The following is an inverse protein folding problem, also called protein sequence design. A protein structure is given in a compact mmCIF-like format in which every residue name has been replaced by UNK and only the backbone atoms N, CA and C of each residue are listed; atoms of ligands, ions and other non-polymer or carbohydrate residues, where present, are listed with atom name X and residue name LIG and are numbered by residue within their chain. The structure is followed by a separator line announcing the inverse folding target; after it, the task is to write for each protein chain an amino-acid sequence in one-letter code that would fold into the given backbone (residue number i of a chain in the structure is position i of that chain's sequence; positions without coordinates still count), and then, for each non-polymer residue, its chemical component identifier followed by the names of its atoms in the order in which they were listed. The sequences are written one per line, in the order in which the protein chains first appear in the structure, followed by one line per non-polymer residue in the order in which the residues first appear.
data_IF_344286145754
#
_entry.id   IF_344286145754
#
_cell.length_a   1.000
_cell.length_b   1.000
_cell.length_c   1.000
_cell.angle_alpha   90.00
_cell.angle_beta   90.00
_cell.angle_gamma   90.00
#
_symmetry.space_group_name_H-M   'P 1'
#
loop_
_entity.id
_entity.type
_entity.pdbx_description
1 polymer ?
#
# COMPACT_ATOMS: atom_id res chain seq x y z
N UNK A 1 -70.01 0.65 33.47
CA UNK A 1 -69.47 -0.49 32.36
C UNK A 1 -68.38 0.39 32.14
N UNK A 2 -66.61 -0.20 32.79
CA UNK A 2 -65.59 0.91 32.49
C UNK A 2 -65.17 0.13 31.37
N UNK A 3 -64.40 1.32 30.44
CA UNK A 3 -64.29 0.92 29.61
C UNK A 3 -62.95 0.64 29.43
N UNK A 4 -61.99 -0.31 29.23
CA UNK A 4 -60.12 -0.49 28.93
C UNK A 4 -59.84 -0.76 27.73
N UNK A 5 -58.76 0.80 27.87
CA UNK A 5 -58.54 0.40 26.58
C UNK A 5 -56.80 0.05 26.28
N UNK A 6 -56.61 -1.07 25.52
CA UNK A 6 -54.93 -1.57 25.50
C UNK A 6 -54.61 -0.45 24.92
N UNK A 7 -53.29 -0.67 26.09
CA UNK A 7 -51.88 0.68 25.30
C UNK A 7 -51.02 -0.66 24.52
N UNK A 8 -50.91 -0.34 22.94
CA UNK A 8 -49.90 -1.08 22.34
C UNK A 8 -48.99 -0.32 22.33
N UNK A 9 -48.03 -1.24 23.22
CA UNK A 9 -46.16 -0.93 22.96
C UNK A 9 -46.17 -1.23 21.63
N UNK A 10 -45.66 -0.03 20.79
CA UNK A 10 -44.66 -0.04 19.90
C UNK A 10 -42.92 -0.16 20.19
N UNK A 11 -42.67 -1.50 20.05
CA UNK A 11 -40.72 -1.29 20.22
C UNK A 11 -40.71 -1.20 18.19
N UNK A 12 -39.79 -0.10 18.62
CA UNK A 12 -39.07 0.60 17.26
C UNK A 12 -37.81 -0.33 17.65
N UNK A 13 -37.22 -1.06 17.02
CA UNK A 13 -35.89 -2.03 16.52
C UNK A 13 -35.33 -0.82 15.67
N UNK A 14 -34.50 0.40 16.24
CA UNK A 14 -33.37 0.99 15.77
C UNK A 14 -32.06 -0.07 14.83
N UNK A 15 -32.31 -0.43 14.18
CA UNK A 15 -30.92 -0.86 13.81
C UNK A 15 -30.24 -0.33 12.79
N UNK A 16 -29.61 0.11 13.35
CA UNK A 16 -28.52 1.20 12.31
C UNK A 16 -27.64 0.20 12.02
N UNK A 17 -27.70 -0.07 10.96
CA UNK A 17 -26.30 -0.77 10.11
C UNK A 17 -25.80 0.35 9.31
N UNK A 18 -24.80 0.81 10.04
CA UNK A 18 -23.92 1.61 9.26
C UNK A 18 -23.26 0.68 8.69
N UNK A 19 -23.08 0.58 7.19
CA UNK A 19 -22.80 -0.13 6.11
C UNK A 19 -21.70 0.76 5.68
N UNK A 20 -20.40 1.00 6.38
CA UNK A 20 -19.42 2.17 5.76
C UNK A 20 -18.68 1.28 4.62
N UNK A 21 -18.61 1.80 3.87
CA UNK A 21 -17.87 1.23 2.80
C UNK A 21 -16.65 1.74 3.30
N UNK A 22 -15.51 0.26 2.47
CA UNK A 22 -14.55 0.04 3.25
C UNK A 22 -13.04 1.01 1.87
N UNK A 23 -14.12 1.21 0.86
CA UNK A 23 -13.40 1.79 -0.38
C UNK A 23 -14.50 2.78 -0.23
N UNK A 24 -13.39 4.03 -0.40
CA UNK A 24 -13.94 5.25 -0.41
C UNK A 24 -13.28 6.97 -1.63
N UNK A 25 -14.27 7.56 -1.69
CA UNK A 25 -13.48 8.46 -2.41
C UNK A 25 -12.67 8.27 -3.70
N UNK A 26 -13.40 6.96 -4.35
CA UNK A 26 -13.30 6.33 -5.43
C UNK A 26 -13.49 7.68 -6.73
N UNK A 27 -12.31 8.12 -7.56
CA UNK A 27 -12.23 8.60 -8.62
C UNK A 27 -11.69 8.72 -9.53
N UNK A 28 -12.08 9.08 -10.71
CA UNK A 28 -11.02 9.38 -11.83
C UNK A 28 -10.02 10.58 -11.55
N UNK A 29 -8.79 10.60 -12.13
CA UNK A 29 -8.29 11.67 -11.89
C UNK A 29 -7.72 12.21 -13.52
N UNK A 30 -6.51 11.17 -14.04
CA UNK A 30 -6.42 11.96 -15.42
C UNK A 30 -6.59 10.65 -16.30
N UNK A 31 -6.99 10.88 -17.77
CA UNK A 31 -6.43 10.43 -18.87
C UNK A 31 -4.23 10.13 -18.58
N UNK A 32 -3.66 8.89 -18.58
CA UNK A 32 -2.68 8.62 -19.13
C UNK A 32 -2.14 9.28 -20.22
N UNK A 33 -0.90 9.82 -20.80
CA UNK A 33 -0.34 10.32 -21.69
C UNK A 33 -0.01 8.60 -22.33
N UNK A 34 -0.39 8.83 -23.83
CA UNK A 34 -0.75 7.86 -24.98
C UNK A 34 0.59 7.57 -25.20
N UNK A 35 2.01 8.14 -24.58
CA UNK A 35 3.37 7.70 -24.64
C UNK A 35 3.60 6.41 -23.55
N UNK A 36 2.37 6.54 -22.21
CA UNK A 36 2.80 5.41 -21.45
C UNK A 36 1.64 4.47 -21.62
N UNK A 37 1.15 4.34 -22.77
CA UNK A 37 -0.06 3.40 -22.79
C UNK A 37 -0.42 2.10 -22.61
N UNK A 38 0.54 1.31 -22.09
CA UNK A 38 0.41 0.00 -21.47
C UNK A 38 1.12 -0.11 -20.18
N UNK A 39 0.46 1.28 -19.42
CA UNK A 39 1.18 0.67 -18.01
C UNK A 39 0.54 0.08 -16.98
N UNK A 40 1.85 -1.04 -16.70
CA UNK A 40 1.43 -1.94 -16.03
C UNK A 40 2.19 -2.03 -14.45
N UNK A 41 3.05 -1.39 -14.38
CA UNK A 41 3.25 -0.77 -13.13
C UNK A 41 3.28 0.46 -12.71
N UNK A 42 2.80 0.96 -11.26
CA UNK A 42 2.95 2.44 -10.85
C UNK A 42 3.85 2.82 -9.42
N UNK A 43 4.49 3.63 -9.53
CA UNK A 43 5.08 4.35 -7.98
C UNK A 43 5.05 5.57 -7.48
N UNK A 44 4.50 5.85 -6.32
CA UNK A 44 4.77 7.18 -6.14
C UNK A 44 5.73 7.65 -5.65
N UNK A 45 6.60 8.77 -6.21
CA UNK A 45 7.99 9.26 -5.16
C UNK A 45 8.14 10.69 -5.31
N UNK A 46 7.58 11.17 -4.34
CA UNK A 46 7.99 12.72 -4.41
C UNK A 46 7.22 13.41 -4.86
N UNK A 47 5.59 13.38 -5.20
CA UNK A 47 4.64 14.08 -5.70
C UNK A 47 4.76 13.69 -7.19
N UNK A 48 5.74 12.85 -7.82
CA UNK A 48 5.33 12.10 -9.06
C UNK A 48 4.97 10.65 -8.98
N UNK A 49 4.52 10.23 -10.11
CA UNK A 49 4.20 9.29 -10.37
C UNK A 49 5.32 8.84 -11.41
N UNK A 50 5.89 7.77 -10.95
CA UNK A 50 6.40 6.59 -12.16
C UNK A 50 6.05 5.27 -12.93
N UNK A 51 5.42 5.29 -13.94
CA UNK A 51 5.34 3.95 -14.46
C UNK A 51 6.05 3.93 -15.91
N UNK A 52 5.89 2.56 -16.71
CA UNK A 52 6.52 2.28 -17.65
C UNK A 52 5.24 1.43 -18.81
N UNK A 53 5.80 1.28 -19.72
CA UNK A 53 4.95 0.41 -20.46
C UNK A 53 5.28 -1.38 -20.59
N UNK A 54 4.30 -1.96 -20.65
CA UNK A 54 4.03 -3.58 -20.14
C UNK A 54 5.38 -4.16 -20.88
N UNK A 55 5.41 -4.45 -22.80
CA UNK A 55 6.19 -4.98 -23.35
C UNK A 55 6.30 -4.34 -24.82
N UNK A 56 7.40 -4.32 -25.43
CA UNK A 56 7.46 -3.74 -26.85
C UNK A 56 7.92 -2.38 -26.70
N UNK A 57 8.14 -1.57 -25.88
CA UNK A 57 8.94 -0.19 -25.79
C UNK A 57 10.26 -0.55 -25.35
N UNK A 58 11.22 0.63 -25.47
CA UNK A 58 12.45 0.32 -24.60
C UNK A 58 12.27 1.01 -23.23
N UNK A 59 13.34 0.38 -22.42
CA UNK A 59 13.44 0.42 -21.27
C UNK A 59 13.62 2.15 -20.65
N UNK A 60 12.06 2.29 -20.86
CA UNK A 60 11.63 3.40 -20.33
C UNK A 60 10.97 3.74 -18.99
N UNK A 61 10.92 4.42 -17.78
CA UNK A 61 10.44 5.24 -16.76
C UNK A 61 9.81 6.87 -16.93
N UNK A 62 8.20 6.64 -16.89
CA UNK A 62 7.88 7.84 -17.44
C UNK A 62 7.74 8.73 -15.56
N UNK A 63 8.24 9.74 -15.57
CA UNK A 63 7.86 10.37 -14.65
C UNK A 63 6.57 11.19 -15.14
N UNK A 64 5.08 11.22 -14.45
CA UNK A 64 4.22 11.77 -14.67
C UNK A 64 3.87 12.89 -13.30
N UNK A 65 3.36 14.40 -13.56
CA UNK A 65 2.95 15.04 -12.50
C UNK A 65 1.69 14.03 -11.77
N UNK A 66 1.45 14.04 -10.22
CA UNK A 66 0.61 13.61 -9.75
C UNK A 66 -0.62 14.28 -9.52
N UNK A 67 -0.41 15.06 -9.92
CA UNK A 67 -1.80 16.60 -10.17
C UNK A 67 -2.56 16.76 -10.87
N UNK A 68 -1.49 16.50 -12.45
CA UNK A 68 -1.98 17.04 -13.72
C UNK A 68 -2.20 15.77 -14.57
N UNK A 69 -1.23 14.86 -14.43
CA UNK A 69 -0.76 13.77 -15.31
C UNK A 69 0.00 13.88 -16.56
N UNK A 70 0.62 15.12 -16.08
CA UNK A 70 1.49 15.71 -17.55
C UNK A 70 2.68 15.28 -17.37
N UNK A 71 2.90 14.70 -18.64
CA UNK A 71 4.84 13.80 -18.31
C UNK A 71 5.52 14.85 -18.46
N UNK A 72 6.36 14.44 -17.15
CA UNK A 72 7.22 15.62 -16.71
C UNK A 72 8.62 15.24 -17.90
N UNK A 73 9.05 13.82 -17.71
CA UNK A 73 10.22 13.11 -18.14
C UNK A 73 10.04 11.94 -18.35
N UNK A 74 10.59 11.29 -20.02
CA UNK A 74 11.07 10.20 -20.03
C UNK A 74 12.41 10.04 -19.20
N UNK A 75 13.25 9.07 -18.52
CA UNK A 75 13.97 8.42 -17.88
C UNK A 75 14.36 6.92 -18.73
N UNK A 76 15.72 6.91 -19.41
CA UNK A 76 16.04 5.80 -20.02
C UNK A 76 17.27 4.84 -18.96
N UNK A 77 16.89 3.59 -18.83
CA UNK A 77 17.35 2.83 -18.38
C UNK A 77 18.69 2.08 -19.19
N UNK A 78 19.59 2.55 -19.22
CA UNK A 78 20.75 2.03 -20.41
C UNK A 78 21.37 0.59 -20.40
N UNK A 79 21.39 -0.13 -19.59
CA UNK A 79 21.55 -1.36 -19.65
C UNK A 79 20.27 -2.50 -19.25
N UNK A 80 19.20 -1.92 -19.60
CA UNK A 80 18.26 -2.92 -19.57
C UNK A 80 17.62 -2.96 -20.79
N UNK A 81 16.74 -3.89 -21.44
CA UNK A 81 15.79 -4.11 -22.14
C UNK A 81 14.22 -4.77 -21.39
N UNK A 82 13.23 -3.77 -21.92
CA UNK A 82 12.16 -4.30 -22.02
C UNK A 82 11.44 -5.55 -22.57
N UNK A 83 11.63 -6.67 -22.17
CA UNK A 83 11.29 -7.85 -22.89
C UNK A 83 10.00 -8.01 -22.24
N UNK A 84 9.40 -7.89 -20.95
CA UNK A 84 7.99 -7.94 -20.44
C UNK A 84 8.13 -7.38 -18.73
N UNK A 85 7.95 -6.41 -18.68
CA UNK A 85 8.00 -5.17 -17.80
C UNK A 85 6.91 -5.57 -16.81
N UNK A 86 6.80 -5.83 -15.76
CA UNK A 86 5.50 -5.90 -14.86
C UNK A 86 4.83 -4.64 -13.93
N UNK A 87 6.03 -5.09 -12.66
CA UNK A 87 5.65 -3.89 -11.50
C UNK A 87 6.95 -3.36 -11.22
N UNK A 88 5.91 -2.30 -10.24
CA UNK A 88 7.65 -1.39 -10.19
C UNK A 88 7.33 -1.39 -8.40
N UNK A 89 8.59 -1.60 -7.78
CA UNK A 89 8.46 -1.36 -6.40
C UNK A 89 9.66 -0.70 -5.53
N UNK A 90 9.74 -0.49 -4.33
CA UNK A 90 11.02 0.33 -3.91
C UNK A 90 11.36 0.43 -2.62
N UNK A 91 12.38 0.51 -2.00
CA UNK A 91 13.13 1.22 -0.51
C UNK A 91 13.18 2.37 -0.13
N UNK A 92 13.93 2.69 0.80
CA UNK A 92 14.28 3.77 0.89
C UNK A 92 15.43 4.35 -0.28
N UNK A 93 16.27 3.58 -0.57
CA UNK A 93 17.37 4.03 -1.62
C UNK A 93 16.97 3.60 -2.75
N UNK A 94 16.54 2.72 -3.41
CA UNK A 94 15.96 2.04 -4.63
C UNK A 94 15.03 1.81 -5.37
N UNK A 95 14.30 2.09 -6.80
CA UNK A 95 13.49 1.18 -7.37
C UNK A 95 13.65 0.31 -7.99
N UNK A 96 12.87 -0.60 -7.90
CA UNK A 96 12.81 -1.81 -8.36
C UNK A 96 12.03 -2.17 -9.70
N UNK A 97 12.11 -2.00 -10.68
CA UNK A 97 11.67 -2.70 -11.60
C UNK A 97 11.21 -3.99 -12.37
N UNK A 98 10.16 -4.83 -12.12
CA UNK A 98 10.42 -5.67 -12.47
C UNK A 98 10.17 -6.68 -13.75
N UNK A 99 10.94 -7.14 -14.70
CA UNK A 99 11.54 -7.70 -15.95
C UNK A 99 10.77 -9.27 -15.66
N UNK A 100 9.84 -9.65 -15.30
CA UNK A 100 9.07 -10.47 -15.19
C UNK A 100 7.98 -11.45 -15.39
N UNK A 101 7.59 -10.69 -16.21
CA UNK A 101 6.48 -11.45 -17.20
C UNK A 101 6.96 -12.71 -18.26
N UNK A 102 5.95 -13.81 -17.96
CA UNK A 102 6.11 -14.79 -18.74
C UNK A 102 4.89 -15.22 -19.14
N UNK A 103 4.22 -15.11 -20.07
CA UNK A 103 2.89 -15.43 -20.14
C UNK A 103 2.68 -16.87 -20.95
N UNK A 104 4.02 -16.87 -21.35
CA UNK A 104 3.84 -18.50 -21.84
C UNK A 104 4.86 -19.72 -21.30
N UNK A 105 5.30 -18.98 -20.00
CA UNK A 105 5.67 -20.39 -18.85
C UNK A 105 7.55 -20.36 -19.37
N UNK A 106 8.07 -19.79 -20.75
CA UNK A 106 9.02 -20.15 -21.70
C UNK A 106 10.60 -19.73 -21.20
N UNK A 107 10.32 -18.74 -20.09
CA UNK A 107 11.32 -17.78 -20.01
C UNK A 107 11.91 -18.20 -19.06
N UNK A 108 13.81 -18.36 -19.26
CA UNK A 108 14.82 -18.72 -18.09
C UNK A 108 15.64 -17.80 -17.34
N UNK A 109 15.18 -16.54 -17.67
CA UNK A 109 16.27 -15.18 -17.85
C UNK A 109 15.13 -13.93 -16.94
N UNK A 110 14.32 -14.08 -15.87
CA UNK A 110 13.37 -13.59 -15.12
C UNK A 110 14.75 -12.49 -14.02
N UNK A 111 14.15 -11.37 -14.24
CA UNK A 111 14.91 -10.79 -13.64
C UNK A 111 14.18 -8.93 -13.35
N UNK A 112 15.09 -8.54 -11.96
CA UNK A 112 14.74 -7.30 -11.33
C UNK A 112 15.68 -5.87 -11.58
N UNK A 113 15.57 -5.20 -12.14
CA UNK A 113 16.22 -4.02 -12.34
C UNK A 113 16.22 -3.10 -10.93
N UNK A 114 17.24 -2.72 -10.99
CA UNK A 114 17.41 -2.20 -9.52
C UNK A 114 18.35 -0.94 -9.57
N UNK A 115 17.65 0.55 -9.32
CA UNK A 115 17.74 1.83 -10.05
C UNK A 115 18.13 2.43 -8.66
N UNK A 116 18.99 3.01 -8.83
CA UNK A 116 19.11 4.39 -7.40
C UNK A 116 18.57 5.44 -7.81
N UNK A 117 17.39 5.87 -6.44
CA UNK A 117 16.88 7.07 -6.50
C UNK A 117 17.39 7.90 -6.66
N UNK A 118 18.90 8.25 -5.96
CA UNK A 118 19.43 9.12 -6.11
C UNK A 118 20.13 9.92 -7.65
N UNK A 119 20.24 9.19 -8.41
CA UNK A 119 20.42 9.08 -9.79
C UNK A 119 19.45 9.01 -10.72
N UNK A 120 18.12 9.36 -10.72
CA UNK A 120 16.97 9.39 -11.02
C UNK A 120 16.87 11.00 -11.19
N UNK A 121 17.12 11.27 -9.73
CA UNK A 121 17.14 12.97 -9.77
C UNK A 121 18.23 13.67 -10.03
N UNK A 122 19.37 13.21 -11.10
CA UNK A 122 20.48 13.52 -11.13
C UNK A 122 20.25 14.02 -13.02
N UNK A 123 19.98 12.76 -13.44
CA UNK A 123 19.90 12.18 -14.67
C UNK A 123 18.78 12.07 -15.69
N UNK A 124 18.14 12.08 -16.79
CA UNK A 124 17.19 11.48 -17.38
C UNK A 124 17.50 9.75 -18.19
N UNK A 125 19.08 9.84 -17.46
CA UNK A 125 19.74 8.37 -18.47
C UNK A 125 20.47 7.66 -17.45
N UNK A 126 20.36 6.83 -17.01
CA UNK A 126 20.64 5.84 -15.60
C UNK A 126 21.02 4.67 -16.07
N UNK A 127 21.86 3.61 -15.13
CA UNK A 127 21.90 2.50 -15.53
C UNK A 127 21.21 1.63 -14.16
N UNK A 128 21.12 0.57 -14.61
CA UNK A 128 20.45 -1.02 -13.71
C UNK A 128 21.84 -1.49 -12.95
N UNK A 129 21.69 -1.91 -11.74
CA UNK A 129 21.81 -2.73 -11.52
C UNK A 129 20.81 -4.30 -11.88
N UNK A 130 21.39 -5.62 -11.59
CA UNK A 130 20.64 -6.51 -12.17
C UNK A 130 20.44 -7.79 -10.94
N UNK A 131 19.69 -7.83 -10.81
CA UNK A 131 18.80 -9.45 -9.75
C UNK A 131 17.89 -10.16 -10.30
N UNK A 132 18.56 -11.21 -10.78
CA UNK A 132 18.07 -12.10 -11.18
C UNK A 132 17.86 -13.37 -10.27
N UNK A 133 16.22 -14.12 -11.05
CA UNK A 133 15.86 -14.67 -10.08
C UNK A 133 15.31 -15.92 -11.29
N UNK A 134 15.03 -17.68 -10.43
CA UNK A 134 14.47 -18.47 -10.95
C UNK A 134 13.31 -19.20 -10.16
N UNK A 135 12.22 -19.77 -10.41
CA UNK A 135 11.21 -20.25 -9.89
C UNK A 135 11.92 -21.42 -8.83
N UNK A 136 11.46 -21.58 -7.71
CA UNK A 136 11.91 -22.99 -7.58
C UNK A 136 11.26 -24.29 -7.51
N UNK A 137 10.13 -24.18 -8.31
CA UNK A 137 9.63 -24.97 -8.82
C UNK A 137 8.94 -25.27 -10.05
N UNK A 138 9.82 -24.21 -10.92
CA UNK A 138 9.24 -24.28 -12.46
C UNK A 138 10.51 -25.44 -12.86
N UNK A 139 9.93 -26.46 -13.60
CA UNK A 139 10.84 -27.82 -14.06
C UNK A 139 10.33 -27.41 -15.47
N UNK A 140 9.42 -27.27 -16.39
CA UNK A 140 9.27 -27.21 -17.44
C UNK A 140 9.27 -25.90 -17.79
N UNK A 141 9.42 -25.44 -19.24
CA UNK A 141 9.45 -24.18 -20.25
C UNK A 141 9.14 -24.77 -21.50
N UNK A 142 8.03 -25.35 -21.43
CA UNK A 142 6.90 -26.04 -22.44
C UNK A 142 5.96 -24.77 -22.61
N UNK A 143 5.89 -23.91 -23.66
CA UNK A 143 5.07 -22.74 -23.55
C UNK A 143 3.24 -23.15 -23.38
N UNK A 144 3.10 -23.08 -22.75
CA UNK A 144 1.41 -22.86 -22.17
C UNK A 144 0.50 -21.40 -21.64
N UNK A 145 -0.43 -21.42 -22.13
CA UNK A 145 -1.41 -20.29 -21.44
C UNK A 145 -1.93 -20.66 -20.10
N UNK A 146 -1.65 -21.69 -19.50
CA UNK A 146 -2.51 -22.49 -18.68
C UNK A 146 -1.38 -22.59 -17.40
N UNK A 147 0.05 -22.51 -17.32
CA UNK A 147 1.28 -22.33 -16.46
C UNK A 147 0.91 -21.47 -15.23
N UNK A 148 1.43 -21.64 -14.50
CA UNK A 148 1.59 -20.24 -12.81
C UNK A 148 2.79 -19.55 -12.69
N UNK A 149 3.76 -19.97 -13.74
CA UNK A 149 4.90 -19.07 -13.42
C UNK A 149 5.17 -17.77 -14.14
N UNK A 150 4.03 -16.92 -14.39
CA UNK A 150 3.37 -15.68 -14.87
C UNK A 150 3.99 -14.67 -13.74
N UNK A 151 4.58 -13.55 -13.54
CA UNK A 151 4.55 -12.88 -12.32
C UNK A 151 4.35 -11.40 -12.88
N UNK A 152 3.24 -11.15 -12.42
CA UNK A 152 2.89 -9.26 -12.66
C UNK A 152 2.54 -8.67 -11.78
N UNK A 153 3.03 -8.78 -10.02
CA UNK A 153 3.19 -7.84 -9.53
C UNK A 153 3.88 -8.18 -8.19
N UNK A 154 4.86 -7.20 -7.82
CA UNK A 154 5.74 -6.85 -6.94
C UNK A 154 6.21 -6.08 -5.48
N UNK A 155 6.43 -6.50 -4.98
CA UNK A 155 6.46 -5.68 -3.25
C UNK A 155 7.74 -5.92 -2.80
N UNK A 156 8.64 -5.05 -2.18
CA UNK A 156 9.79 -5.13 -1.67
C UNK A 156 8.87 -5.19 -0.02
N UNK A 157 9.25 -6.22 0.89
CA UNK A 157 8.90 -6.62 2.05
C UNK A 157 10.09 -7.48 3.07
N UNK A 158 10.29 -6.48 4.22
CA UNK A 158 10.97 -7.15 4.96
C UNK A 158 12.54 -7.26 4.64
N UNK A 159 13.15 -7.02 3.46
CA UNK A 159 14.50 -6.70 2.69
C UNK A 159 14.45 -8.26 1.67
N UNK A 160 13.32 -8.33 1.41
CA UNK A 160 12.96 -9.35 0.19
C UNK A 160 11.84 -9.12 -0.74
N UNK A 161 12.22 -9.03 -1.84
CA UNK A 161 11.18 -9.21 -3.05
C UNK A 161 9.83 -10.32 -2.53
N UNK A 162 8.59 -10.03 -2.56
CA UNK A 162 7.60 -10.67 -2.82
C UNK A 162 6.41 -10.82 -4.50
N UNK A 163 7.07 -11.82 -5.38
CA UNK A 163 6.42 -11.70 -6.28
C UNK A 163 4.86 -12.27 -6.04
N UNK A 164 3.78 -11.77 -7.03
CA UNK A 164 2.52 -12.49 -7.20
C UNK A 164 1.91 -13.07 -8.42
N UNK A 165 1.94 -13.82 -8.68
CA UNK A 165 1.82 -14.59 -10.04
C UNK A 165 0.46 -14.70 -10.27
N UNK A 166 -0.08 -14.59 -11.44
CA UNK A 166 -1.17 -13.91 -12.36
C UNK A 166 -1.66 -15.74 -13.54
N UNK A 167 -2.04 -16.82 -12.28
CA UNK A 167 -2.19 -17.89 -12.21
C UNK A 167 -3.64 -18.14 -13.69
N UNK A 168 -3.45 -17.64 -14.70
CA UNK A 168 -4.32 -18.14 -16.00
C UNK A 168 -5.35 -19.37 -16.03
N UNK A 169 -4.30 -20.51 -15.30
CA UNK A 169 -4.54 -21.88 -15.27
C UNK A 169 -5.72 -22.04 -14.36
N UNK A 170 -5.75 -21.57 -12.91
CA UNK A 170 -6.23 -21.68 -11.67
C UNK A 170 -7.26 -20.64 -11.22
N UNK A 171 -6.71 -19.50 -11.66
CA UNK A 171 -7.38 -18.67 -11.11
C UNK A 171 -7.05 -18.50 -9.38
N UNK A 172 -5.93 -18.92 -8.89
CA UNK A 172 -5.02 -18.48 -7.84
C UNK A 172 -3.80 -17.38 -8.02
N UNK A 173 -3.70 -17.09 -6.77
CA UNK A 173 -1.75 -16.41 -6.79
C UNK A 173 -1.06 -17.60 -6.12
N UNK A 174 0.45 -17.38 -6.47
CA UNK A 174 1.23 -17.96 -5.71
C UNK A 174 2.39 -17.01 -5.73
N UNK A 175 2.50 -17.06 -3.86
CA UNK A 175 3.81 -15.56 -3.60
C UNK A 175 4.64 -16.67 -3.88
N UNK A 176 6.34 -15.76 -4.60
CA UNK A 176 7.52 -16.30 -4.09
C UNK A 176 8.31 -15.05 -3.36
N UNK A 177 9.32 -15.34 -2.34
CA UNK A 177 10.24 -14.77 -1.99
C UNK A 177 11.33 -14.85 -2.44
N UNK A 178 12.38 -14.20 -2.39
CA UNK A 178 13.91 -14.36 -2.48
C UNK A 178 14.37 -12.53 -2.36
N UNK A 179 15.95 -12.40 -1.56
CA UNK A 179 16.28 -11.48 -0.90
C UNK A 179 16.55 -10.05 -1.61
N UNK A 180 16.43 -8.75 -1.73
CA UNK A 180 16.68 -7.86 -2.11
C UNK A 180 18.80 -7.37 -2.87
N UNK A 181 19.08 -8.40 -2.45
CA UNK A 181 20.46 -8.13 -2.53
C UNK A 181 20.69 -8.82 -4.01
N UNK A 182 22.16 -8.16 -4.18
CA UNK A 182 22.23 -8.28 -5.86
C UNK A 182 22.49 -10.21 -6.26
N UNK A 183 22.58 -10.67 -7.21
CA UNK A 183 23.10 -11.76 -7.58
C UNK A 183 22.12 -12.73 -8.07
N UNK A 184 22.28 -13.88 -8.26
CA UNK A 184 21.39 -15.30 -8.99
C UNK A 184 20.08 -15.62 -7.84
N UNK A 185 19.45 -15.92 -7.46
CA UNK A 185 18.34 -16.22 -6.37
C UNK A 185 17.62 -17.35 -7.14
N UNK A 186 17.15 -18.41 -6.11
CA UNK A 186 15.81 -19.17 -6.23
C UNK A 186 15.10 -18.47 -5.28
N UNK A 187 13.92 -18.36 -6.44
CA UNK A 187 12.79 -17.65 -5.49
C UNK A 187 11.69 -18.64 -5.14
N UNK A 188 11.21 -18.69 -3.54
CA UNK A 188 10.57 -19.67 -2.89
C UNK A 188 9.33 -19.81 -2.41
N UNK A 189 8.48 -20.46 -2.96
CA UNK A 189 7.27 -20.47 -2.87
C UNK A 189 6.80 -20.21 -1.30
N UNK A 190 6.21 -18.96 -0.84
CA UNK A 190 6.02 -19.08 0.30
C UNK A 190 4.34 -18.79 1.23
N UNK A 191 3.46 -18.31 -0.12
CA UNK A 191 2.13 -18.66 0.42
C UNK A 191 1.71 -18.54 -0.55
N UNK A 192 0.31 -18.98 -0.88
CA UNK A 192 -0.97 -19.05 -1.92
C UNK A 192 -2.18 -18.70 -1.52
N UNK A 193 -3.44 -18.14 -2.57
CA UNK A 193 -4.42 -17.93 -2.26
C UNK A 193 -5.37 -18.54 -3.21
N UNK A 194 -6.79 -19.23 -3.07
CA UNK A 194 -7.45 -19.03 -4.03
C UNK A 194 -8.06 -17.59 -4.41
N UNK A 195 -7.94 -16.95 -4.92
CA UNK A 195 -8.22 -14.90 -5.18
C UNK A 195 -9.31 -15.53 -6.17
N UNK A 196 -9.57 -16.31 -7.26
CA UNK A 196 -11.02 -16.55 -8.26
C UNK A 196 -10.65 -15.19 -8.90
N UNK A 197 -9.70 -15.09 -9.48
CA UNK A 197 -8.77 -13.85 -10.48
C UNK A 197 -7.39 -13.97 -10.85
N UNK A 198 -7.18 -12.81 -11.46
CA UNK A 198 -5.90 -12.65 -12.31
C UNK A 198 -5.21 -11.46 -11.51
N UNK A 199 -4.31 -11.81 -10.35
CA UNK A 199 -3.31 -10.30 -9.80
C UNK A 199 -2.49 -10.12 -10.89
N UNK A 200 -2.83 -8.46 -11.39
CA UNK A 200 -1.65 -7.93 -11.74
C UNK A 200 -0.98 -6.82 -11.07
N UNK A 201 -0.85 -6.35 -10.03
CA UNK A 201 -0.21 -5.48 -9.40
C UNK A 201 -0.73 -5.29 -7.62
N UNK A 202 0.71 -4.84 -7.39
CA UNK A 202 0.69 -5.45 -5.52
C UNK A 202 1.31 -3.56 -5.38
N UNK A 203 0.71 -3.39 -3.72
CA UNK A 203 1.60 -2.43 -3.15
C UNK A 203 1.52 -2.89 -1.35
N UNK A 204 2.24 -2.53 -0.72
CA UNK A 204 2.52 -2.54 0.35
C UNK A 204 2.69 -1.62 1.17
N UNK A 205 2.04 -1.21 2.34
CA UNK A 205 2.27 0.10 3.14
C UNK A 205 1.32 -0.34 4.80
N UNK A 206 2.09 0.04 5.56
CA UNK A 206 2.48 -0.33 7.07
C UNK A 206 2.05 -1.75 6.95
N UNK A 207 2.63 -2.77 6.39
CA UNK A 207 2.51 -4.55 6.37
C UNK A 207 1.10 -4.90 5.89
N UNK A 208 0.06 -3.60 5.69
CA UNK A 208 -0.85 -4.02 5.31
C UNK A 208 -0.51 -4.32 3.62
N UNK A 209 -0.76 -5.46 2.58
CA UNK A 209 -0.75 -5.74 1.38
C UNK A 209 -2.13 -5.10 0.90
N UNK A 210 -2.27 -4.57 -0.48
CA UNK A 210 -3.17 -3.87 -1.43
C UNK A 210 -2.42 -4.81 -2.60
N UNK A 211 -3.35 -5.94 -3.29
CA UNK A 211 -3.41 -6.08 -4.59
C UNK A 211 -4.84 -5.69 -5.41
N UNK A 212 -4.52 -5.39 -6.53
CA UNK A 212 -5.17 -5.61 -8.03
C UNK A 212 -5.33 -6.49 -8.67
N UNK A 213 -6.18 -6.75 -9.24
CA UNK A 213 -6.92 -8.04 -10.32
C UNK A 213 -8.08 -7.62 -11.20
N UNK A 214 -8.37 -8.40 -11.79
CA UNK A 214 -9.92 -9.12 -12.74
C UNK A 214 -10.09 -10.11 -12.56
N UNK A 215 -11.56 -10.41 -12.27
CA UNK A 215 -12.10 -12.10 -12.19
C UNK A 215 -12.07 -12.43 -13.51
N UNK A 216 -12.60 -13.43 -14.03
CA UNK A 216 -13.18 -14.05 -14.67
C UNK A 216 -14.40 -13.24 -15.91
N UNK A 217 -14.90 -12.78 -15.08
CA UNK A 217 -16.01 -11.62 -16.03
C UNK A 217 -15.82 -10.62 -16.31
N UNK A 218 -14.38 -10.48 -15.99
CA UNK A 218 -13.56 -8.83 -16.26
C UNK A 218 -14.07 -7.84 -15.71
N UNK A 219 -14.31 -8.78 -14.26
CA UNK A 219 -14.75 -7.53 -13.49
C UNK A 219 -13.20 -7.17 -12.61
N UNK A 220 -12.93 -6.04 -12.33
CA UNK A 220 -11.50 -5.19 -11.32
C UNK A 220 -12.36 -5.38 -9.75
N UNK A 221 -10.75 -5.85 -9.66
CA UNK A 221 -11.38 -5.76 -7.43
C UNK A 221 -9.89 -5.80 -7.17
N UNK A 222 -9.92 -5.43 -5.70
CA UNK A 222 -8.87 -5.63 -4.87
C UNK A 222 -8.78 -6.29 -3.65
N UNK A 223 -7.94 -6.69 -3.38
CA UNK A 223 -7.53 -8.05 -2.50
C UNK A 223 -7.09 -7.53 -1.07
N UNK A 224 -7.44 -6.79 0.08
CA UNK A 224 -6.59 -6.61 0.93
C UNK A 224 -5.98 -7.71 1.78
N UNK A 225 -4.65 -7.63 2.32
CA UNK A 225 -4.02 -8.67 3.28
C UNK A 225 -3.93 -7.68 4.53
N UNK A 226 -4.11 -8.01 5.83
CA UNK A 226 -4.39 -7.27 6.89
C UNK A 226 -2.74 -7.19 7.59
N UNK A 227 -2.27 -6.40 7.93
CA UNK A 227 -1.00 -6.34 9.00
C UNK A 227 -0.87 -6.76 10.29
N UNK A 228 -2.58 -7.19 10.66
CA UNK A 228 -2.51 -8.25 12.05
C UNK A 228 -2.91 -9.81 11.49
N UNK A 229 -2.09 -10.37 10.39
CA UNK A 229 -2.08 -11.77 10.37
C UNK A 229 -1.37 -12.33 10.83
N UNK A 230 -1.14 -13.71 11.02
CA UNK A 230 -0.04 -14.53 11.86
C UNK A 230 1.40 -14.25 11.10
N UNK A 231 2.25 -13.97 12.28
CA UNK A 231 3.72 -13.72 11.72
C UNK A 231 4.06 -15.03 10.62
N UNK A 232 5.39 -14.33 9.67
CA UNK A 232 5.36 -14.90 9.13
C UNK A 232 5.42 -15.20 7.19
N UNK A 233 5.90 -15.71 6.79
CA UNK A 233 5.94 -15.59 5.20
C UNK A 233 4.58 -16.26 4.82
N UNK A 234 3.81 -16.81 5.16
CA UNK A 234 2.43 -16.70 4.62
C UNK A 234 1.71 -16.13 4.99
N UNK A 235 1.64 -14.88 3.93
CA UNK A 235 1.05 -13.78 4.04
C UNK A 235 -0.61 -14.23 3.97
N UNK A 236 -1.14 -15.16 3.23
CA UNK A 236 -2.63 -15.56 3.07
C UNK A 236 -2.97 -16.18 4.57
N UNK A 237 -2.45 -17.30 5.14
CA UNK A 237 -2.60 -17.83 6.33
C UNK A 237 -3.35 -17.22 7.04
N UNK A 238 -3.93 -15.94 7.55
CA UNK A 238 -5.03 -15.43 7.92
C UNK A 238 -6.30 -15.08 7.27
N UNK A 239 -5.80 -15.64 6.05
CA UNK A 239 -6.99 -14.89 4.87
C UNK A 239 -6.79 -13.68 4.36
N UNK A 240 -7.87 -13.05 3.91
CA UNK A 240 -7.60 -11.77 3.00
C UNK A 240 -9.28 -11.29 2.89
N UNK A 241 -9.52 -10.17 2.76
CA UNK A 241 -10.75 -9.55 2.08
C UNK A 241 -10.39 -9.43 0.75
N UNK A 242 -11.82 -9.40 -0.20
CA UNK A 242 -11.60 -9.17 -1.57
C UNK A 242 -13.07 -8.40 -1.91
N UNK A 243 -12.55 -7.09 -2.48
CA UNK A 243 -13.87 -6.40 -2.83
C UNK A 243 -13.74 -5.69 -4.29
N UNK A 244 -15.01 -5.92 -5.22
CA UNK A 244 -15.17 -5.83 -6.55
C UNK A 244 -15.58 -4.81 -6.48
N UNK A 245 -15.13 -3.81 -7.91
CA UNK A 245 -14.64 -2.45 -8.57
C UNK A 245 -16.12 -2.14 -8.86
N UNK A 246 -17.33 -3.56 -8.64
CA UNK A 246 -18.09 -3.24 -9.98
C UNK A 246 -18.96 -1.97 -10.44
N UNK A 247 -19.33 -1.24 -8.96
CA UNK A 247 -19.85 0.26 -9.21
C UNK A 247 -19.32 1.13 -9.09
N UNK A 248 -17.40 1.23 -9.18
CA UNK A 248 -16.59 1.90 -9.04
C UNK A 248 -15.70 2.43 -10.84
N UNK A 249 -16.00 0.99 -11.23
CA UNK A 249 -15.37 1.10 -12.62
C UNK A 249 -16.46 0.14 -13.75
N UNK A 250 -16.68 -0.76 -13.32
CA UNK A 250 -17.47 -1.54 -13.63
C UNK A 250 -17.03 -2.77 -14.41
N UNK A 251 -17.66 -3.80 -15.54
CA UNK A 251 -16.83 -4.68 -16.32
C UNK A 251 -16.30 -4.21 -17.41
N UNK A 252 -15.04 -5.11 -17.91
CA UNK A 252 -14.38 -4.99 -19.16
C UNK A 252 -13.25 -4.07 -18.92
N UNK A 253 -13.04 -3.26 -17.23
CA UNK A 253 -11.94 -2.49 -17.13
C UNK A 253 -11.03 -2.54 -16.69
N UNK A 254 -10.12 -3.61 -16.96
CA UNK A 254 -8.52 -4.27 -16.89
C UNK A 254 -7.40 -2.95 -16.24
N UNK A 255 -8.04 -3.58 -14.74
CA UNK A 255 -6.62 -2.64 -14.07
C UNK A 255 -5.15 -3.62 -13.69
N UNK A 256 -4.06 -2.81 -14.07
CA UNK A 256 -2.44 -3.20 -13.95
C UNK A 256 -1.97 -2.88 -12.54
N UNK A 257 -1.66 -1.47 -12.77
CA UNK A 257 -0.57 -0.96 -11.72
C UNK A 257 -1.89 -0.22 -10.36
N UNK A 258 -1.08 -0.62 -9.25
CA UNK A 258 -1.31 -0.33 -7.77
C UNK A 258 -0.56 0.35 -6.87
N UNK A 259 -0.68 1.85 -6.57
CA UNK A 259 0.36 2.36 -5.36
C UNK A 259 0.09 2.82 -4.90
N UNK A 260 0.75 3.14 -3.07
CA UNK A 260 0.33 3.92 -1.76
C UNK A 260 0.85 5.01 -2.28
N UNK A 261 0.19 6.30 -2.21
CA UNK A 261 0.42 8.10 -2.39
C UNK A 261 0.67 8.35 -1.07
N UNK A 262 -0.09 8.43 0.23
CA UNK A 262 -0.51 8.45 1.07
C UNK A 262 -0.94 7.76 2.25
N UNK A 263 -1.27 7.49 3.65
CA UNK A 263 -1.83 6.92 4.63
C UNK A 263 -3.66 6.51 4.08
N UNK A 264 -3.33 5.40 3.96
CA UNK A 264 -4.55 4.39 2.92
C UNK A 264 -5.10 5.24 2.01
N UNK A 265 -4.45 5.98 1.26
CA UNK A 265 -4.65 6.56 -0.27
C UNK A 265 -3.36 5.66 -1.29
N UNK A 266 -4.58 5.17 -2.09
CA UNK A 266 -3.58 4.75 -3.18
C UNK A 266 -4.22 5.28 -4.89
N UNK A 267 -3.80 4.83 -5.65
CA UNK A 267 -3.97 5.12 -7.36
C UNK A 267 -4.14 3.62 -7.65
N UNK A 268 -4.64 3.92 -8.55
CA UNK A 268 -4.77 2.06 -9.21
C UNK A 268 -5.19 2.93 -10.95
N UNK A 269 -4.16 2.48 -11.84
CA UNK A 269 -4.40 2.40 -13.34
C UNK A 269 -5.36 1.40 -13.94
N UNK A 270 -6.03 2.01 -15.13
CA UNK A 270 -6.43 0.70 -16.03
C UNK A 270 -6.34 0.98 -17.24
N UNK A 271 -5.96 0.35 -17.74
CA UNK A 271 -5.48 0.18 -19.40
C UNK A 271 -6.58 0.37 -20.43
N UNK A 272 -5.93 0.59 -21.41
CA UNK A 272 -6.75 1.05 -22.60
C UNK A 272 -7.31 -0.78 -23.22
N UNK A 273 -8.58 -0.49 -23.64
CA UNK A 273 -9.22 -1.58 -23.85
C UNK A 273 -9.79 -1.21 -25.25
N UNK A 274 -9.51 -1.77 -26.16
CA UNK A 274 -9.78 -1.92 -27.72
C UNK A 274 -10.22 -2.66 -28.45
N UNK A 275 -11.55 -3.25 -27.93
CA UNK A 275 -12.15 -4.63 -29.02
C UNK A 275 -12.87 -3.44 -29.94
N UNK A 276 -13.58 -4.78 -30.77
CA UNK A 276 -14.77 -4.26 -31.85
C UNK A 276 -16.24 -3.01 -31.08
N UNK A 277 -16.44 -3.59 -30.33
CA UNK A 277 -17.26 -3.34 -29.36
C UNK A 277 -17.47 -1.83 -28.09
N UNK A 278 -15.77 -2.20 -27.36
CA UNK A 278 -15.70 -1.09 -26.29
C UNK A 278 -14.38 -0.48 -26.52
N UNK A 279 -14.21 0.63 -26.68
CA UNK A 279 -12.79 1.19 -26.64
C UNK A 279 -12.86 2.18 -25.35
N UNK A 280 -11.69 1.99 -24.71
CA UNK A 280 -11.74 2.32 -23.67
C UNK A 280 -10.18 2.73 -23.15
N UNK A 281 -10.25 4.41 -23.06
CA UNK A 281 -9.05 5.05 -22.67
C UNK A 281 -8.18 4.21 -21.35
N UNK A 282 -6.72 4.23 -21.47
CA UNK A 282 -6.05 4.24 -20.11
C UNK A 282 -6.53 5.63 -19.27
N UNK A 283 -6.68 5.10 -17.83
CA UNK A 283 -6.76 6.08 -16.77
C UNK A 283 -6.11 5.86 -15.73
N UNK A 284 -5.95 6.91 -15.07
CA UNK A 284 -5.43 6.99 -13.26
C UNK A 284 -7.10 7.45 -12.75
N UNK A 285 -7.08 6.51 -11.29
CA UNK A 285 -8.04 6.84 -10.16
C UNK A 285 -7.06 6.67 -9.01
N UNK A 286 -7.75 7.59 -8.34
CA UNK A 286 -7.50 7.54 -6.86
C UNK A 286 -8.72 6.93 -5.75
N UNK A 287 -8.27 6.47 -4.51
CA UNK A 287 -9.12 5.97 -3.43
C UNK A 287 -8.81 5.83 -2.35
N UNK A 288 -9.18 5.77 -1.44
CA UNK A 288 -9.19 5.66 0.44
C UNK A 288 -9.82 4.31 0.82
N UNK A 289 -8.26 3.56 1.33
CA UNK A 289 -9.30 2.23 1.72
C UNK A 289 -8.90 2.48 3.46
N UNK A 290 -9.69 2.23 4.52
CA UNK A 290 -10.07 2.11 6.09
C UNK A 290 -9.14 1.21 6.34
N UNK A 291 -9.62 -0.18 5.52
CA UNK A 291 -8.67 -1.28 6.30
C UNK A 291 -7.84 -1.10 6.42
N UNK A 292 -6.77 -0.17 5.69
CA UNK A 292 -4.97 -0.07 5.59
C UNK A 292 -4.64 1.01 6.95
N UNK A 293 -5.96 1.82 7.43
CA UNK A 293 -5.53 3.29 8.09
C UNK A 293 -5.79 2.40 9.63
N UNK A 294 -5.90 0.95 9.96
CA UNK A 294 -6.05 0.25 11.34
C UNK A 294 -5.01 1.36 12.10
N UNK A 295 -4.89 1.33 13.01
CA UNK A 295 -3.78 1.75 13.44
C UNK A 295 -2.66 0.67 14.26
N UNK A 296 -1.92 1.07 13.23
CA UNK A 296 -0.63 -0.37 13.30
C UNK A 296 -0.25 0.50 14.60
N UNK A 297 0.07 0.46 15.43
CA UNK A 297 0.96 0.54 16.70
C UNK A 297 2.30 0.52 16.02
N UNK A 298 2.45 1.72 15.35
CA UNK A 298 4.06 2.15 15.16
C UNK A 298 4.88 1.25 16.18
N UNK A 299 5.86 0.22 16.19
CA UNK A 299 5.99 -0.37 16.98
C UNK A 299 7.60 0.84 17.86
N UNK A 300 6.81 1.83 18.20
CA UNK A 300 6.94 3.39 18.36
C UNK A 300 8.45 2.91 19.21
N UNK A 301 9.09 3.18 18.40
CA UNK A 301 11.16 3.54 18.24
C UNK A 301 11.33 4.53 19.56
N UNK A 302 10.69 4.99 20.63
CA UNK A 302 10.58 5.25 21.72
C UNK A 302 10.63 4.53 22.70
N UNK A 303 11.94 3.92 22.78
CA UNK A 303 12.56 3.54 23.69
C UNK A 303 12.42 4.41 25.12
N UNK A 304 12.97 5.35 24.62
CA UNK A 304 13.38 6.68 25.59
C UNK A 304 12.71 7.55 26.05
N UNK A 305 11.43 7.97 26.49
CA UNK A 305 10.39 8.64 26.49
C UNK A 305 9.84 8.04 27.88
N UNK A 306 10.13 8.78 28.67
CA UNK A 306 9.69 8.32 30.26
C UNK A 306 9.09 9.20 31.11
N UNK A 307 7.89 9.42 31.35
CA UNK A 307 6.88 9.87 32.28
C UNK A 307 6.41 9.50 33.17
N UNK A 308 6.91 10.80 34.88
CA UNK A 308 6.39 9.88 35.97
C UNK A 308 6.37 10.75 36.74
N UNK A 309 5.75 11.04 38.37
CA UNK A 309 5.19 9.63 38.92
C UNK A 309 3.83 9.21 38.01
N UNK A 310 3.36 8.64 37.18
CA UNK A 310 2.27 8.50 36.90
C UNK A 310 1.54 6.92 36.97
N UNK A 311 0.28 7.31 38.20
CA UNK A 311 -0.81 8.33 38.79
C UNK A 311 0.12 9.33 39.82
N UNK A 312 0.02 10.57 39.15
CA UNK A 312 0.58 11.86 40.13
C UNK A 312 -0.50 12.66 40.99
N UNK A 313 -0.11 12.99 42.20
CA UNK A 313 -0.96 13.77 42.83
C UNK A 313 -0.97 15.43 42.46
N UNK A 314 -0.28 15.97 41.34
CA UNK A 314 0.24 17.32 41.09
C UNK A 314 1.67 17.26 40.07
N UNK A 315 2.75 16.83 40.54
CA UNK A 315 3.85 16.81 39.58
C UNK A 315 4.43 15.98 38.77
N UNK A 316 4.70 16.40 37.66
CA UNK A 316 5.15 15.03 36.33
C UNK A 316 6.08 15.63 35.48
N UNK A 317 7.15 14.91 35.39
CA UNK A 317 8.52 14.63 35.17
C UNK A 317 8.26 13.96 33.90
N UNK A 318 9.05 14.38 32.50
CA UNK A 318 9.35 14.02 31.52
C UNK A 318 10.75 14.20 31.27
N UNK A 319 11.33 12.96 31.02
CA UNK A 319 12.46 12.19 29.98
C UNK A 319 12.42 12.03 28.95
N UNK A 320 13.09 12.85 27.85
CA UNK A 320 13.46 12.37 26.65
C UNK A 320 14.84 12.70 26.33
N UNK A 321 15.46 11.82 25.57
CA UNK A 321 16.68 11.51 24.83
C UNK A 321 16.74 13.22 23.48
N UNK A 322 15.29 13.03 23.47
CA UNK A 322 15.08 14.28 21.76
C UNK A 322 14.71 15.27 22.28
N UNK A 323 15.00 16.58 21.67
CA UNK A 323 14.36 17.58 22.15
C UNK A 323 13.19 18.00 21.88
N UNK A 324 12.76 18.44 22.98
CA UNK A 324 10.49 18.85 22.54
C UNK A 324 10.69 20.18 22.77
N UNK A 325 9.82 19.98 21.27
CA UNK A 325 9.06 21.52 20.90
C UNK A 325 8.33 21.82 21.82
N UNK A 326 7.31 21.40 22.11
CA UNK A 326 6.32 21.96 22.65
C UNK A 326 4.98 20.15 23.47
N UNK A 327 5.01 20.84 25.00
CA UNK A 327 4.05 19.84 25.60
C UNK A 327 2.76 20.14 25.81
N UNK A 328 1.47 19.53 25.22
CA UNK A 328 0.26 20.26 25.24
C UNK A 328 -0.68 19.02 26.46
N UNK A 329 -1.71 19.13 27.02
CA UNK A 329 -2.56 19.09 28.14
C UNK A 329 -3.92 18.66 27.60
N UNK A 330 -4.30 17.57 27.44
CA UNK A 330 -6.02 17.74 26.75
C UNK A 330 -6.46 16.93 27.77
N UNK A 331 -7.96 17.34 27.81
CA UNK A 331 -9.09 16.41 28.88
C UNK A 331 -9.81 15.69 28.21
N UNK A 332 -10.67 14.12 28.09
CA UNK A 332 -10.90 13.69 27.68
C UNK A 332 -12.23 13.65 26.85
N UNK A 333 -12.50 15.01 27.02
CA UNK A 333 -13.79 15.62 25.56
C UNK A 333 -12.79 16.49 24.65
N UNK A 334 -11.06 16.17 24.37
CA UNK A 334 -10.04 16.54 23.48
C UNK A 334 -9.66 17.93 23.59
N UNK A 335 -10.53 18.46 24.81
CA UNK A 335 -10.43 19.92 25.09
C UNK A 335 -9.09 20.16 25.18
N UNK A 336 -8.14 21.15 24.95
CA UNK A 336 -7.02 22.07 25.41
C UNK A 336 -7.12 22.63 26.65
N UNK A 337 -6.45 21.67 27.88
CA UNK A 337 -6.39 22.82 29.01
C UNK A 337 -4.82 23.55 29.18
N UNK A 338 -3.57 23.13 29.04
CA UNK A 338 -2.73 23.85 28.71
C UNK A 338 -1.91 23.36 27.82
N UNK A 339 -0.81 24.44 27.78
CA UNK A 339 0.76 24.20 26.95
C UNK A 339 1.98 24.54 27.87
N UNK A 340 2.82 24.44 27.37
CA UNK A 340 4.05 24.35 27.73
C UNK A 340 5.23 24.26 26.39
N UNK A 341 6.30 25.19 26.53
CA UNK A 341 7.12 24.93 25.50
C UNK A 341 8.42 24.14 26.34
N UNK A 342 9.04 24.13 25.12
CA UNK A 342 10.20 22.93 25.41
C UNK A 342 11.30 23.32 26.54
N UNK A 343 11.68 23.85 27.18
CA UNK A 343 12.57 23.84 28.53
C UNK A 343 11.92 23.26 29.75
N UNK A 344 10.63 23.03 30.02
CA UNK A 344 9.83 22.32 31.71
C UNK A 344 9.72 20.90 31.31
N UNK A 345 11.15 20.22 31.82
CA UNK A 345 10.72 18.84 32.27
C UNK A 345 9.90 18.63 33.24
N UNK A 346 9.64 19.31 34.09
CA UNK A 346 8.41 19.22 35.13
C UNK A 346 7.81 19.96 34.88
N UNK A 347 6.43 19.49 35.14
CA UNK A 347 5.19 20.22 34.21
C UNK A 347 4.09 19.92 36.37
N UNK A 348 3.96 21.02 36.66
CA UNK A 348 3.07 21.13 37.67
C UNK A 348 1.49 21.04 37.17
N UNK A 349 0.87 20.19 37.34
CA UNK A 349 -1.03 19.86 37.14
C UNK A 349 -1.81 19.58 38.64
N UNK A 350 -1.31 20.38 39.75
CA UNK A 350 -1.67 20.22 40.93
C UNK A 350 -3.52 21.23 41.19
N UNK A 351 -3.32 21.84 40.44
CA UNK A 351 -4.47 22.69 40.05
C UNK A 351 -5.59 22.05 39.25
N UNK A 352 -5.39 20.93 38.78
CA UNK A 352 -5.84 20.08 37.85
C UNK A 352 -6.84 19.25 38.90
N UNK A 353 -8.56 19.02 38.19
CA UNK A 353 -9.11 17.99 38.60
C UNK A 353 -9.27 16.60 38.54
N UNK A 354 -9.37 16.01 39.80
CA UNK A 354 -9.07 14.35 39.76
C UNK A 354 -9.35 14.13 38.36
N UNK A 355 -8.81 12.87 37.80
CA UNK A 355 -9.55 12.89 36.54
C UNK A 355 -7.91 12.06 35.71
N UNK A 356 -8.63 11.67 34.47
CA UNK A 356 -7.74 11.50 33.08
C UNK A 356 -6.94 12.34 32.19
N UNK A 357 -6.32 12.60 31.98
CA UNK A 357 -5.73 13.59 30.75
C UNK A 357 -4.98 13.07 29.82
N UNK A 358 -4.70 13.79 28.65
CA UNK A 358 -4.20 13.43 27.61
C UNK A 358 -3.08 14.33 27.50
N UNK A 359 -1.80 13.94 27.80
CA UNK A 359 -0.37 14.39 27.44
C UNK A 359 0.10 14.56 26.05
N UNK A 360 0.13 15.49 24.93
CA UNK A 360 0.73 15.40 23.58
C UNK A 360 2.30 16.32 23.67
N UNK A 361 3.11 15.07 23.27
CA UNK A 361 4.69 15.90 23.15
C UNK A 361 4.77 15.80 21.68
N UNK A 362 5.30 17.03 21.70
CA UNK A 362 5.80 17.45 19.87
C UNK A 362 7.46 17.32 20.25
N UNK A 363 7.98 17.02 19.51
CA UNK A 363 9.57 16.81 19.06
C UNK A 363 9.92 17.69 18.02
N UNK A 364 11.02 18.10 17.40
CA UNK A 364 11.37 18.94 16.75
C UNK A 364 11.60 18.15 15.32
N UNK A 365 11.36 16.66 15.24
CA UNK A 365 11.36 16.23 14.20
C UNK A 365 10.18 16.07 13.35
N UNK A 366 8.96 16.95 14.01
CA UNK A 366 7.76 16.98 13.99
C UNK A 366 6.75 15.84 14.32
N UNK A 367 7.70 14.76 14.75
CA UNK A 367 6.74 13.84 15.26
C UNK A 367 6.28 14.24 16.38
N UNK A 368 4.96 13.33 16.91
CA UNK A 368 3.96 13.69 18.45
C UNK A 368 3.91 12.06 19.02
N UNK A 369 3.58 12.61 20.07
CA UNK A 369 3.48 11.58 21.01
C UNK A 369 2.46 11.75 22.12
N UNK A 370 1.39 11.17 22.22
CA UNK A 370 -0.08 10.70 23.05
C UNK A 370 1.07 10.09 23.99
N UNK A 371 0.19 10.87 25.49
CA UNK A 371 0.37 9.82 26.95
C UNK A 371 -0.85 9.84 27.86
N UNK A 372 -1.58 9.05 28.54
CA UNK A 372 -2.36 9.47 29.47
C UNK A 372 -1.43 9.27 30.75
N UNK A 373 -1.50 10.55 31.09
CA UNK A 373 -1.74 10.47 33.16
C UNK A 373 -3.13 10.46 33.69
N UNK A 374 -2.69 10.03 34.74
CA UNK A 374 -3.73 10.24 35.87
C UNK A 374 -3.54 11.28 36.95
N UNK A 375 -4.12 11.68 37.15
CA UNK A 375 -4.56 12.71 38.13
C UNK A 375 -5.14 12.39 39.63
N UNK A 376 -4.96 11.82 40.58
CA UNK A 376 -5.77 11.31 42.04
C UNK A 376 -5.66 12.26 42.90
#
# INVERSE_FOLDING_TARGET
MKIKTPYLFLLIFLNSFLIQSQITEFKEKFEIPAVAKETSGLLFLNGKIITHNDSGDNAYLYELDSLTGVLNRRITITNATNVDWEDLADDETYIYISDSGNNKGTRTDLKIYRVLKSDLKKSNTVSAETISFSYEDQTSFDGSDTHNFDAEALVVYENNFLIFTKNRGDLKTNVYKFPITLGNHTAVKVSSANIVGLITGATVQNSNFLLCGINANAIPFLVHISANRSPGDDIFKSGFSKYTLTNELGVGNQVEGITSFDYGRFYISREAVNEDIISLKQKLFEFRDYRSLLLSIEKNTLENLNIYPNPTSGNITIRSEKEIQTISIYNTLGKKIKEFNANQKEINISNFSKGIYLLKIKFDDKKNVIRKIIKH
#
